data_IF_153212604026
#
_entry.id   IF_153212604026
#
_cell.length_a   1.000
_cell.length_b   1.000
_cell.length_c   1.000
_cell.angle_alpha   90.00
_cell.angle_beta   90.00
_cell.angle_gamma   90.00
#
_symmetry.space_group_name_H-M   'P 1'
#
loop_
_entity.id
_entity.type
_entity.pdbx_description
1 polymer ?
#
# COMPACT_ATOMS: atom_id res chain seq x y z
N UNK A 1 -5.65 17.13 3.47
CA UNK A 1 -7.13 16.81 4.10
C UNK A 1 -6.82 16.42 5.38
N UNK A 2 -7.67 16.80 6.82
CA UNK A 2 -7.02 16.20 8.30
C UNK A 2 -6.98 15.21 8.51
N UNK A 3 -6.12 14.38 9.30
CA UNK A 3 -6.56 13.11 9.44
C UNK A 3 -7.65 12.56 10.46
N UNK A 4 -8.33 11.65 10.18
CA UNK A 4 -9.62 11.79 10.64
C UNK A 4 -9.56 10.66 12.22
N UNK A 5 -8.86 10.72 13.10
CA UNK A 5 -8.96 10.56 14.04
C UNK A 5 -9.83 10.17 15.37
N UNK A 6 -10.91 10.73 15.43
CA UNK A 6 -11.90 9.75 16.03
C UNK A 6 -12.53 8.71 15.33
N UNK A 7 -12.64 8.81 13.39
CA UNK A 7 -13.12 7.65 12.98
C UNK A 7 -12.07 5.98 12.99
N UNK A 8 -11.03 6.62 13.05
CA UNK A 8 -10.01 5.69 13.82
C UNK A 8 -9.73 4.58 14.61
N UNK A 9 -10.32 5.49 15.84
CA UNK A 9 -10.38 4.95 17.03
C UNK A 9 -11.66 3.86 17.59
N UNK A 10 -13.01 4.08 16.11
CA UNK A 10 -13.69 3.80 16.30
C UNK A 10 -14.19 2.12 15.28
N UNK A 11 -12.65 1.91 14.60
CA UNK A 11 -12.54 1.25 13.97
C UNK A 11 -11.91 0.13 14.85
N UNK A 12 -11.28 0.16 15.40
CA UNK A 12 -10.69 -0.88 16.49
C UNK A 12 -9.13 -1.54 15.73
N UNK A 13 -8.90 -0.75 14.73
CA UNK A 13 -7.67 -1.39 13.94
C UNK A 13 -6.54 -2.32 15.10
N UNK A 14 -6.16 -3.15 14.89
CA UNK A 14 -4.81 -3.67 14.89
C UNK A 14 -3.61 -3.66 14.23
N UNK A 15 -3.56 -3.36 12.98
CA UNK A 15 -2.54 -3.40 12.16
C UNK A 15 -2.87 -1.95 11.10
N UNK A 16 -2.04 -1.21 10.70
CA UNK A 16 -1.74 -0.34 9.86
C UNK A 16 -1.04 -0.61 8.84
N UNK A 17 -1.33 -0.81 7.15
CA UNK A 17 -0.49 -1.04 6.76
C UNK A 17 -0.64 0.42 5.95
N UNK A 18 0.50 1.21 5.59
CA UNK A 18 1.08 1.65 5.16
C UNK A 18 2.06 1.80 3.60
N UNK A 19 1.33 2.14 2.68
CA UNK A 19 1.85 1.97 1.14
C UNK A 19 2.60 3.12 0.46
N UNK A 20 3.45 3.58 0.43
CA UNK A 20 4.28 4.90 -0.26
C UNK A 20 5.42 5.80 0.49
N UNK A 21 5.87 6.38 0.10
CA UNK A 21 7.36 6.89 -0.31
C UNK A 21 7.48 8.24 0.83
N UNK A 22 6.30 8.63 1.44
CA UNK A 22 6.81 10.07 2.63
C UNK A 22 8.10 9.56 3.69
N UNK A 23 8.03 8.11 3.70
CA UNK A 23 9.47 7.98 4.45
C UNK A 23 10.33 7.74 4.31
N UNK A 24 10.82 8.44 2.42
CA UNK A 24 12.27 7.90 2.51
C UNK A 24 12.75 9.28 1.55
N UNK A 25 11.80 10.05 1.84
CA UNK A 25 11.72 11.63 0.72
C UNK A 25 12.87 12.34 1.89
N UNK A 26 13.28 12.09 3.36
CA UNK A 26 14.20 12.54 4.20
C UNK A 26 15.83 11.63 4.04
N UNK A 27 16.00 10.58 3.29
CA UNK A 27 17.19 10.45 2.71
C UNK A 27 17.70 10.69 1.49
N UNK A 28 17.38 11.15 0.73
CA UNK A 28 17.95 12.00 -0.81
C UNK A 28 18.59 13.03 -0.15
N UNK A 29 18.77 13.47 1.55
CA UNK A 29 19.03 14.70 1.39
C UNK A 29 20.90 14.86 1.68
N UNK A 30 21.39 13.68 1.33
CA UNK A 30 22.95 13.50 0.56
C UNK A 30 23.34 12.98 -0.84
N UNK A 31 23.30 13.41 -1.04
CA UNK A 31 24.67 13.46 -2.56
C UNK A 31 24.01 13.91 -3.85
N UNK A 32 22.98 14.59 -4.46
CA UNK A 32 22.36 15.37 -5.78
C UNK A 32 21.59 16.07 -5.65
N UNK A 33 21.83 17.27 -5.95
CA UNK A 33 20.59 18.42 -5.76
C UNK A 33 19.71 18.48 -7.36
N UNK A 34 18.95 17.93 -6.42
CA UNK A 34 17.42 17.96 -7.13
C UNK A 34 16.68 19.27 -6.55
N UNK A 35 16.41 20.22 -7.13
CA UNK A 35 15.59 21.24 -6.31
C UNK A 35 14.47 20.66 -5.55
N UNK A 36 14.71 21.17 -4.33
CA UNK A 36 13.60 20.89 -3.24
C UNK A 36 11.88 20.96 -4.21
N UNK A 37 11.32 19.57 -4.19
CA UNK A 37 10.07 19.88 -4.41
C UNK A 37 9.51 21.10 -3.17
N UNK A 38 8.73 22.18 -3.48
CA UNK A 38 8.38 23.12 -2.37
C UNK A 38 7.07 22.21 -1.59
N UNK A 39 7.48 21.61 -0.51
CA UNK A 39 6.27 21.12 0.39
C UNK A 39 5.39 21.85 0.73
N UNK A 40 4.47 22.00 -0.46
CA UNK A 40 3.57 23.18 -0.45
C UNK A 40 2.30 22.91 0.61
N UNK A 41 2.06 21.91 1.25
CA UNK A 41 1.25 21.47 2.26
C UNK A 41 1.46 20.78 3.34
N UNK A 42 2.49 21.25 3.63
CA UNK A 42 3.12 20.66 5.31
C UNK A 42 2.91 19.17 5.22
N UNK A 43 3.41 18.36 4.54
CA UNK A 43 3.29 16.93 4.21
C UNK A 43 4.01 16.11 5.44
N UNK A 44 5.01 16.50 5.24
CA UNK A 44 6.23 16.19 6.01
C UNK A 44 5.66 16.10 7.56
N UNK A 45 5.36 17.31 7.90
CA UNK A 45 4.89 17.49 9.70
C UNK A 45 3.60 16.50 9.62
N UNK A 46 2.72 16.54 8.95
CA UNK A 46 1.20 15.50 8.75
C UNK A 46 1.54 14.59 9.02
N UNK A 47 2.81 13.57 8.74
CA UNK A 47 3.01 12.26 8.69
C UNK A 47 3.78 12.02 9.95
N UNK A 48 4.68 12.94 10.65
CA UNK A 48 5.31 12.59 11.86
C UNK A 48 4.09 12.95 12.95
N UNK A 49 3.11 14.06 12.75
CA UNK A 49 2.47 13.55 13.93
C UNK A 49 1.61 12.61 13.44
N UNK A 50 1.33 12.12 12.98
CA UNK A 50 0.85 10.76 12.46
C UNK A 50 1.23 9.31 12.90
N UNK A 51 2.61 9.28 12.72
CA UNK A 51 3.45 8.34 13.48
C UNK A 51 3.26 8.36 14.90
N UNK A 52 3.27 9.48 15.49
CA UNK A 52 3.46 10.13 16.72
C UNK A 52 2.02 9.76 17.45
N UNK A 53 1.20 10.16 16.75
CA UNK A 53 -0.50 9.39 17.06
C UNK A 53 -0.26 8.15 17.06
N UNK A 54 0.34 6.89 16.21
CA UNK A 54 0.35 5.81 15.90
C UNK A 54 0.71 5.26 16.85
N UNK A 55 2.23 6.10 17.30
CA UNK A 55 2.90 5.66 18.76
C UNK A 55 1.97 5.59 20.31
N UNK A 56 1.43 6.27 20.36
CA UNK A 56 0.56 6.25 21.87
C UNK A 56 -0.69 5.06 21.37
N UNK A 57 -0.53 4.61 20.29
CA UNK A 57 -2.16 3.17 20.13
C UNK A 57 -1.25 1.82 20.32
N UNK A 58 -2.05 1.00 20.47
CA UNK A 58 -1.40 -0.39 20.24
C UNK A 58 -1.31 -1.12 18.74
N UNK A 59 -1.43 -0.08 17.75
CA UNK A 59 -1.78 -0.42 16.83
C UNK A 59 -0.40 -0.82 16.03
N UNK A 60 -0.16 -2.15 15.14
CA UNK A 60 1.28 -2.26 14.33
C UNK A 60 1.19 -1.70 13.30
N UNK A 61 2.04 -0.90 13.02
CA UNK A 61 2.57 -0.03 12.17
C UNK A 61 3.53 -0.69 11.03
N UNK A 62 2.69 -0.84 9.68
CA UNK A 62 4.16 -1.19 8.81
C UNK A 62 4.25 -0.72 7.76
N UNK A 63 5.17 0.11 7.62
CA UNK A 63 5.29 1.25 6.35
C UNK A 63 6.55 0.45 5.23
N UNK A 64 5.60 0.31 4.33
CA UNK A 64 5.99 -0.36 3.09
C UNK A 64 6.25 0.62 2.00
N UNK A 65 7.67 1.08 1.47
CA UNK A 65 8.22 1.80 0.20
C UNK A 65 7.50 1.17 -0.89
N UNK A 66 6.29 2.13 -1.38
CA UNK A 66 6.41 2.19 -2.49
C UNK A 66 6.17 3.33 -3.19
N UNK A 67 7.21 3.47 -4.72
CA UNK A 67 7.46 4.22 -5.26
C UNK A 67 5.86 4.65 -6.20
N UNK A 68 5.86 6.06 -7.01
CA UNK A 68 4.64 6.42 -7.94
C UNK A 68 5.43 5.88 -9.09
N UNK A 69 4.37 5.00 -9.82
CA UNK A 69 4.71 4.76 -10.60
C UNK A 69 4.51 5.90 -11.73
N UNK A 70 6.08 6.25 -12.51
CA UNK A 70 6.01 7.61 -13.47
C UNK A 70 6.84 6.99 -14.91
N UNK A 71 6.18 6.37 -15.77
CA UNK A 71 7.08 6.83 -17.12
C UNK A 71 8.38 7.51 -17.74
N UNK A 72 8.72 7.28 -17.79
CA UNK A 72 10.05 5.99 -18.59
C UNK A 72 10.47 5.18 -17.63
N UNK A 73 11.28 5.48 -16.85
CA UNK A 73 12.23 5.00 -15.45
C UNK A 73 11.78 4.64 -14.10
N UNK A 74 11.05 3.75 -14.25
CA UNK A 74 11.14 2.94 -13.25
C UNK A 74 12.34 2.01 -13.03
N UNK A 75 13.26 1.93 -12.38
CA UNK A 75 15.11 1.04 -12.01
C UNK A 75 14.22 0.09 -11.78
N UNK A 76 15.30 -1.03 -12.27
CA UNK A 76 15.14 -2.42 -12.01
C UNK A 76 15.12 -2.77 -10.50
N UNK A 77 15.78 -2.06 -9.75
CA UNK A 77 15.66 -1.69 -8.17
C UNK A 77 14.63 -1.61 -7.61
N UNK A 78 14.43 -0.29 -8.34
CA UNK A 78 12.57 0.67 -8.04
C UNK A 78 11.49 -0.64 -8.02
N UNK A 79 11.57 -1.39 -9.16
CA UNK A 79 10.84 -2.54 -9.50
C UNK A 79 10.28 -3.67 -8.51
N UNK A 80 11.84 -3.96 -7.85
CA UNK A 80 11.78 -5.00 -6.96
C UNK A 80 11.39 -5.00 -5.56
N UNK A 81 12.28 -3.44 -5.13
CA UNK A 81 11.59 -3.07 -3.83
C UNK A 81 10.00 -3.29 -3.87
N UNK A 82 9.16 -2.31 -4.66
CA UNK A 82 8.08 -2.74 -5.30
C UNK A 82 7.16 -3.91 -4.69
N UNK A 83 7.97 -4.66 -5.59
CA UNK A 83 7.57 -6.43 -5.56
C UNK A 83 7.29 -6.50 -4.09
N UNK A 84 8.61 -6.56 -3.64
CA UNK A 84 8.78 -6.68 -1.90
C UNK A 84 8.06 -6.24 -0.98
N UNK A 85 7.94 -4.90 -0.76
CA UNK A 85 6.87 -4.35 -0.38
C UNK A 85 5.52 -4.85 -0.82
N UNK A 86 5.14 -5.19 -1.80
CA UNK A 86 3.22 -5.40 -1.90
C UNK A 86 3.55 -6.62 -1.87
N UNK A 87 4.15 -8.22 -1.76
CA UNK A 87 4.58 -9.36 -1.25
C UNK A 87 3.98 -8.91 -0.20
N UNK A 88 5.36 -8.28 1.19
CA UNK A 88 5.24 -8.12 2.55
C UNK A 88 3.65 -7.99 2.96
N UNK A 89 3.05 -6.77 1.84
CA UNK A 89 1.78 -6.42 2.14
C UNK A 89 0.53 -7.79 2.31
N UNK A 90 0.63 -8.02 0.88
CA UNK A 90 0.18 -9.27 1.09
C UNK A 90 0.18 -10.70 1.89
N UNK A 91 1.61 -10.60 2.48
CA UNK A 91 1.73 -11.39 3.42
C UNK A 91 1.22 -11.49 5.04
N UNK A 92 0.72 -9.86 5.30
CA UNK A 92 0.11 -9.23 6.51
C UNK A 92 -1.14 -9.75 6.32
N UNK A 93 -1.91 -9.03 5.05
CA UNK A 93 -3.46 -9.49 4.34
C UNK A 93 -3.60 -11.03 4.80
N UNK A 94 -2.75 -11.87 4.47
CA UNK A 94 -3.33 -13.65 5.18
C UNK A 94 -2.48 -13.76 6.07
N UNK A 95 -2.31 -13.22 7.13
CA UNK A 95 -2.57 -13.60 8.46
C UNK A 95 -3.87 -12.83 9.43
N UNK A 96 -4.59 -13.35 9.54
CA UNK A 96 -6.41 -13.14 10.39
C UNK A 96 -5.64 -12.81 11.32
N UNK A 97 -4.82 -12.66 12.16
CA UNK A 97 -4.32 -12.53 13.70
C UNK A 97 -4.06 -10.99 13.25
N UNK A 98 -3.89 -10.06 12.03
CA UNK A 98 -3.31 -8.92 11.93
C UNK A 98 -4.93 -7.87 11.97
N UNK A 99 -6.13 -8.58 11.29
CA UNK A 99 -7.37 -7.78 11.46
C UNK A 99 -7.76 -7.09 12.90
N UNK A 100 -8.28 -6.05 12.47
CA UNK A 100 -9.04 -5.36 11.40
C UNK A 100 -7.74 -4.42 11.36
N UNK A 101 -7.37 -4.73 9.46
CA UNK A 101 -6.40 -3.66 8.95
C UNK A 101 -7.20 -2.65 8.13
N UNK A 102 -6.36 -1.20 8.17
CA UNK A 102 -6.12 -0.06 7.50
C UNK A 102 -4.92 -0.23 6.44
N UNK A 103 -5.11 -0.30 5.08
CA UNK A 103 -4.58 -0.28 4.04
C UNK A 103 -4.70 1.28 3.76
N UNK A 104 -3.53 1.88 3.75
CA UNK A 104 -3.55 3.47 3.08
C UNK A 104 -2.29 3.40 2.34
N UNK A 105 -2.07 5.00 1.44
CA UNK A 105 -1.20 5.68 0.76
C UNK A 105 -1.60 6.69 1.00
N UNK A 106 -0.76 8.21 0.40
CA UNK A 106 -0.69 9.25 0.43
C UNK A 106 -2.14 9.63 -0.04
N UNK A 107 -2.64 9.09 -0.89
CA UNK A 107 -3.81 9.48 -1.62
C UNK A 107 -4.91 8.01 -1.75
N UNK A 108 -4.41 7.40 -1.48
CA UNK A 108 -5.21 5.80 -1.70
C UNK A 108 -5.88 5.66 -3.01
N UNK A 109 -5.19 5.83 -4.40
CA UNK A 109 -5.52 5.82 -5.03
C UNK A 109 -4.82 4.40 -5.94
N UNK A 110 -4.02 4.79 -7.18
CA UNK A 110 -2.99 3.84 -7.79
C UNK A 110 -2.57 2.32 -6.78
N UNK A 111 -1.52 3.29 -6.26
CA UNK A 111 -0.74 1.78 -5.24
C UNK A 111 -1.25 1.03 -4.34
N UNK A 112 -2.75 1.56 -3.81
CA UNK A 112 -3.56 0.81 -3.35
C UNK A 112 -4.97 -0.10 -3.85
N UNK A 113 -5.19 0.38 -5.17
CA UNK A 113 -5.75 -0.15 -6.15
C UNK A 113 -4.87 -1.41 -7.01
N UNK A 114 -3.52 -0.91 -7.02
CA UNK A 114 -2.53 -2.20 -7.20
C UNK A 114 -2.49 -3.49 -5.85
N UNK A 115 -2.40 -3.06 -5.00
CA UNK A 115 -2.30 -4.26 -3.80
C UNK A 115 -3.78 -4.69 -3.55
N UNK A 116 -5.05 -3.75 -3.95
CA UNK A 116 -6.30 -4.32 -3.46
C UNK A 116 -6.44 -5.61 -5.26
N UNK A 117 -6.27 -5.07 -5.86
CA UNK A 117 -6.22 -5.58 -7.25
C UNK A 117 -5.59 -7.34 -7.32
N UNK A 118 -4.18 -7.31 -6.85
CA UNK A 118 -3.14 -8.63 -6.30
C UNK A 118 -4.44 -9.30 -5.60
N UNK A 119 -4.73 -8.84 -4.36
CA UNK A 119 -5.53 -9.45 -3.41
C UNK A 119 -6.47 -10.03 -3.92
N UNK A 120 -7.68 -9.70 -4.59
CA UNK A 120 -8.42 -10.15 -5.57
C UNK A 120 -8.28 -10.81 -6.91
N UNK A 121 -7.13 -11.00 -7.68
CA UNK A 121 -6.68 -11.60 -8.24
C UNK A 121 -5.63 -12.92 -7.66
N UNK A 122 -5.20 -12.99 -6.56
CA UNK A 122 -4.09 -13.93 -6.00
C UNK A 122 -4.93 -14.69 -5.16
N UNK A 123 -5.89 -13.64 -4.20
CA UNK A 123 -6.40 -14.34 -2.46
C UNK A 123 -7.69 -14.74 -2.90
N UNK A 124 -8.16 -14.03 -3.86
CA UNK A 124 -9.95 -13.83 -3.80
C UNK A 124 -10.29 -14.85 -5.41
N UNK A 125 -9.27 -14.55 -6.44
CA UNK A 125 -9.73 -15.75 -7.68
C UNK A 125 -10.81 -15.09 -8.68
N UNK A 126 -10.65 -13.69 -8.43
CA UNK A 126 -11.93 -12.92 -9.17
C UNK A 126 -11.44 -12.70 -10.55
N UNK A 127 -12.28 -12.32 -11.60
CA UNK A 127 -12.11 -12.06 -13.01
C UNK A 127 -11.45 -10.89 -13.29
N UNK A 128 -10.32 -10.81 -14.24
CA UNK A 128 -9.64 -9.68 -14.60
C UNK A 128 -10.74 -8.42 -15.02
N UNK A 129 -11.66 -8.34 -15.35
CA UNK A 129 -12.57 -7.57 -16.23
C UNK A 129 -13.12 -6.92 -14.35
N UNK A 130 -13.42 -7.62 -13.55
CA UNK A 130 -14.31 -7.15 -12.12
C UNK A 130 -12.68 -6.43 -11.52
N UNK A 131 -11.90 -7.06 -11.37
CA UNK A 131 -10.51 -6.02 -10.91
C UNK A 131 -10.36 -4.54 -11.20
N UNK A 132 -10.20 -4.89 -13.07
CA UNK A 132 -10.05 -3.30 -13.43
C UNK A 132 -11.26 -2.37 -13.36
N UNK A 133 -12.46 -2.82 -13.19
CA UNK A 133 -13.48 -2.12 -13.19
C UNK A 133 -13.41 -1.55 -11.08
N UNK A 134 -13.02 -1.86 -10.37
CA UNK A 134 -12.90 -1.87 -8.79
C UNK A 134 -11.77 -1.10 -9.08
N UNK A 135 -10.34 -1.03 -9.41
CA UNK A 135 -9.43 -0.50 -9.71
C UNK A 135 -9.71 1.36 -10.26
N UNK A 136 -10.72 1.38 -11.40
CA UNK A 136 -10.52 2.53 -12.40
C UNK A 136 -11.60 3.21 -11.47
N UNK A 137 -12.43 2.88 -10.61
CA UNK A 137 -13.81 3.19 -9.63
C UNK A 137 -13.07 3.88 -8.64
N UNK A 138 -11.81 3.66 -8.02
CA UNK A 138 -11.18 4.12 -6.89
C UNK A 138 -10.28 4.75 -7.22
N UNK A 139 -9.11 4.58 -8.42
CA UNK A 139 -7.95 5.30 -8.75
C UNK A 139 -8.33 6.58 -9.17
N UNK A 140 -10.01 6.90 -10.03
CA UNK A 140 -10.09 7.54 -10.35
C UNK A 140 -9.54 8.11 -11.55
N UNK A 141 -9.26 7.15 -12.26
CA UNK A 141 -8.58 7.39 -13.65
C UNK A 141 -7.92 5.53 -14.08
N UNK A 142 -7.45 5.69 -15.38
CA UNK A 142 -6.73 4.47 -15.39
C UNK A 142 -5.68 4.76 -15.52
N UNK A 143 -4.87 3.59 -15.32
CA UNK A 143 -3.35 3.56 -15.78
C UNK A 143 -2.84 1.97 -16.19
N UNK A 144 -2.55 1.98 -17.42
CA UNK A 144 -2.45 0.82 -18.33
C UNK A 144 -1.37 -0.06 -17.64
N UNK A 145 -0.16 0.64 -16.88
CA UNK A 145 0.87 0.16 -15.98
C UNK A 145 0.39 -0.48 -14.57
N UNK A 146 0.00 0.17 -14.18
CA UNK A 146 -0.79 -0.35 -12.67
C UNK A 146 -1.93 -2.04 -13.22
N UNK A 147 -2.10 -1.98 -14.48
CA UNK A 147 -3.49 -2.75 -14.94
C UNK A 147 -2.24 -4.03 -15.53
N UNK A 148 -1.73 -3.91 -16.25
CA UNK A 148 -0.47 -4.34 -16.91
C UNK A 148 0.18 -5.20 -15.69
N UNK A 149 0.86 -4.89 -14.48
CA UNK A 149 1.53 -4.81 -13.33
C UNK A 149 0.77 -5.84 -12.50
N UNK A 150 -1.26 -5.78 -12.50
CA UNK A 150 -1.99 -6.37 -11.79
C UNK A 150 -2.08 -7.78 -12.73
N UNK A 151 -2.18 -7.84 -13.68
CA UNK A 151 -2.47 -8.99 -14.96
C UNK A 151 -0.84 -10.03 -14.68
N UNK A 152 0.10 -9.42 -14.95
CA UNK A 152 1.30 -9.91 -15.29
C UNK A 152 2.34 -10.72 -13.72
N UNK A 153 2.16 -9.73 -12.63
CA UNK A 153 2.77 -10.12 -11.32
C UNK A 153 1.66 -11.13 -10.46
N UNK A 154 2.73 -12.21 -10.07
CA UNK A 154 2.34 -13.59 -9.56
C UNK A 154 3.56 -13.61 -8.74
N UNK A 155 3.39 -12.91 -7.32
CA UNK A 155 3.74 -13.87 -6.40
C UNK A 155 3.77 -15.16 -5.64
N UNK A 156 5.05 -15.75 -5.52
CA UNK A 156 4.98 -17.13 -4.34
C UNK A 156 4.34 -17.35 -2.95
N UNK A 157 3.58 -17.07 -2.44
CA UNK A 157 3.15 -16.65 -0.59
C UNK A 157 2.81 -17.62 -0.31
N UNK A 158 3.82 -17.97 0.57
CA UNK A 158 3.77 -18.64 2.12
C UNK A 158 2.99 -18.20 3.06
N UNK A 159 1.95 -18.95 3.48
CA UNK A 159 1.16 -19.17 4.80
C UNK A 159 0.84 -20.51 5.41
N UNK A 160 0.37 -20.03 6.84
CA UNK A 160 -0.44 -20.80 7.87
C UNK A 160 -1.50 -21.18 8.04
N UNK A 161 -1.89 -22.45 7.08
CA UNK A 161 -3.57 -22.55 7.16
C UNK A 161 -4.41 -22.09 8.34
N UNK A 162 -3.93 -22.25 9.05
CA UNK A 162 -4.77 -22.07 10.53
C UNK A 162 -4.98 -20.36 10.54
N UNK A 163 -4.32 -19.68 10.13
CA UNK A 163 -4.11 -18.19 10.11
C UNK A 163 -4.85 -17.95 9.19
N UNK A 164 -5.50 -18.16 7.71
CA UNK A 164 -5.97 -17.96 6.54
C UNK A 164 -7.08 -16.96 7.28
N UNK A 165 -7.28 -16.14 6.45
CA UNK A 165 -8.92 -15.05 6.57
C UNK A 165 -9.48 -16.06 5.94
N UNK A 166 -10.84 -16.06 6.24
CA UNK A 166 -11.82 -17.04 5.15
C UNK A 166 -12.26 -16.03 3.80
N UNK A 167 -11.96 -15.10 3.71
CA UNK A 167 -12.31 -14.26 2.02
C UNK A 167 -11.07 -15.23 1.30
N UNK A 168 -9.79 -15.94 1.59
CA UNK A 168 -8.83 -16.63 0.89
C UNK A 168 -9.44 -17.75 -0.09
N UNK A 169 -9.27 -18.08 -1.25
CA UNK A 169 -9.90 -19.43 -1.71
C UNK A 169 -8.25 -19.94 -1.41
N UNK A 170 -8.47 -21.05 -0.61
CA UNK A 170 -7.61 -21.88 -0.76
C UNK A 170 -7.59 -22.98 -1.60
N UNK A 171 -6.72 -23.17 -2.78
CA UNK A 171 -6.37 -24.18 -3.62
C UNK A 171 -6.55 -25.63 -3.44
#
# INVERSE_FOLDING_TARGET
MPINYPFMQQLKLKTIIYVGDLCHEKAKKTGKEEKPKKDKNGTAEIYEKYKAWISSTDIKFCPLLVHSSQEPFTSVETQAQTQESLEAALHLILDKRNFPILIHSNKGKHRIGVLVGLMRKILQGWCMSGIFEEYEKFAMGKSEFDLEFIEMWQPELSYEEEWLPGFVRAG
#
